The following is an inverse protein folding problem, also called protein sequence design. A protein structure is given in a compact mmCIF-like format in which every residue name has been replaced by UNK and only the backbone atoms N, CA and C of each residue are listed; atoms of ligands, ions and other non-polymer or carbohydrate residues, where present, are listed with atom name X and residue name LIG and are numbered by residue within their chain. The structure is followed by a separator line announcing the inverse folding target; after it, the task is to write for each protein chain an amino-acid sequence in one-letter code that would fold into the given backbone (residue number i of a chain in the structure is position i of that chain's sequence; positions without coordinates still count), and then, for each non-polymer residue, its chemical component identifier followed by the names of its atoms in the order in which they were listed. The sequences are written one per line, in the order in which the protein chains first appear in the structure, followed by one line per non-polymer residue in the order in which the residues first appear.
data_IF_024368384705
#
_entry.id   IF_024368384705
#
_cell.length_a   1.000
_cell.length_b   1.000
_cell.length_c   1.000
_cell.angle_alpha   90.00
_cell.angle_beta   90.00
_cell.angle_gamma   90.00
#
_symmetry.space_group_name_H-M   'P 1'
#
loop_
_entity.id
_entity.type
_entity.pdbx_description
1 polymer ?
#
# COMPACT_ATOMS: atom_id res chain seq x y z
N UNK A 1 -10.20 -29.76 13.18
CA UNK A 1 -10.77 -28.60 13.89
C UNK A 1 -10.76 -28.26 15.35
N UNK A 2 -10.00 -27.64 15.95
CA UNK A 2 -10.17 -27.57 17.88
C UNK A 2 -11.27 -26.57 17.82
N UNK A 3 -12.07 -26.32 18.23
CA UNK A 3 -13.12 -25.28 18.54
C UNK A 3 -12.51 -24.46 19.49
N UNK A 4 -11.94 -23.36 19.03
CA UNK A 4 -11.83 -21.57 19.68
C UNK A 4 -13.04 -21.49 20.79
N UNK A 5 -13.31 -22.43 21.60
CA UNK A 5 -14.51 -22.38 22.75
C UNK A 5 -13.92 -22.46 24.29
N UNK A 6 -12.67 -21.06 24.15
CA UNK A 6 -12.65 -20.55 25.14
C UNK A 6 -13.10 -19.37 25.53
N UNK A 7 -13.81 -19.16 26.33
CA UNK A 7 -14.89 -17.98 26.65
C UNK A 7 -14.16 -16.78 26.52
N UNK A 8 -13.67 -16.67 25.85
CA UNK A 8 -13.19 -15.14 25.31
C UNK A 8 -14.07 -14.31 24.14
N UNK A 9 -14.78 -15.06 22.85
CA UNK A 9 -15.23 -14.48 22.26
C UNK A 9 -16.64 -14.53 22.49
N UNK A 10 -16.51 -13.61 21.72
CA UNK A 10 -17.95 -12.89 21.96
C UNK A 10 -19.03 -12.90 20.34
N UNK A 11 -19.56 -13.61 20.38
CA UNK A 11 -20.68 -14.57 19.29
C UNK A 11 -21.50 -13.04 18.39
N UNK A 12 -21.88 -12.11 19.46
CA UNK A 12 -22.10 -11.08 18.57
C UNK A 12 -20.81 -10.27 17.24
N UNK A 13 -19.89 -10.77 17.40
CA UNK A 13 -18.73 -10.07 16.82
C UNK A 13 -18.31 -10.44 15.44
N UNK A 14 -17.87 -9.88 14.57
CA UNK A 14 -17.81 -10.61 12.96
C UNK A 14 -16.58 -11.67 13.04
N UNK A 15 -16.95 -12.65 12.49
CA UNK A 15 -15.91 -13.40 11.94
C UNK A 15 -15.04 -12.82 10.76
N UNK A 16 -14.10 -12.92 10.56
CA UNK A 16 -13.34 -12.35 9.29
C UNK A 16 -12.39 -13.46 8.73
N UNK A 17 -12.09 -13.80 7.55
CA UNK A 17 -11.09 -14.01 7.09
C UNK A 17 -9.86 -13.14 6.20
N UNK A 18 -8.44 -13.54 6.69
CA UNK A 18 -7.16 -12.60 6.37
C UNK A 18 -6.81 -13.28 5.10
N UNK A 19 -6.63 -12.86 3.97
CA UNK A 19 -6.20 -13.41 3.25
C UNK A 19 -5.44 -13.27 2.55
N UNK A 20 -4.03 -14.49 3.13
CA UNK A 20 -2.50 -14.03 2.47
C UNK A 20 -2.47 -14.59 3.96
N UNK A 21 -0.39 -14.00 3.92
CA UNK A 21 -0.19 -14.36 5.62
C UNK A 21 0.56 -13.21 5.61
N UNK A 22 0.60 -12.55 7.15
CA UNK A 22 0.93 -11.96 7.98
C UNK A 22 0.93 -11.86 9.26
N UNK A 23 1.81 -12.22 9.53
CA UNK A 23 2.15 -12.23 11.48
C UNK A 23 1.18 -10.99 12.03
N UNK A 24 1.88 -9.90 11.89
CA UNK A 24 1.35 -8.69 12.64
C UNK A 24 -0.41 -8.80 12.28
N UNK A 25 -0.84 -9.26 10.81
CA UNK A 25 -2.02 -9.47 11.27
C UNK A 25 -2.65 -10.48 12.07
N UNK A 26 -2.14 -11.28 11.98
CA UNK A 26 -2.59 -12.79 12.92
C UNK A 26 -2.35 -12.01 14.38
N UNK A 27 -1.49 -11.64 15.05
CA UNK A 27 -2.01 -10.86 16.20
C UNK A 27 -2.36 -10.04 16.72
N UNK A 28 -2.62 -9.34 15.88
CA UNK A 28 -3.76 -8.09 15.77
C UNK A 28 -4.88 -8.41 16.16
N UNK A 29 -5.28 -9.77 15.14
CA UNK A 29 -6.94 -10.45 15.21
C UNK A 29 -6.83 -10.82 16.72
N UNK A 30 -5.49 -11.80 16.85
CA UNK A 30 -5.90 -12.17 18.15
C UNK A 30 -5.75 -11.88 19.95
N UNK A 31 -4.85 -10.48 19.67
CA UNK A 31 -5.12 -9.37 20.68
C UNK A 31 -6.68 -8.74 20.96
N UNK A 32 -7.24 -8.70 19.78
CA UNK A 32 -8.53 -8.25 19.49
C UNK A 32 -9.81 -8.51 20.10
N UNK A 33 -9.61 -9.88 20.34
CA UNK A 33 -10.61 -10.85 20.49
C UNK A 33 -11.84 -10.76 19.42
N UNK A 34 -10.82 -11.29 18.34
CA UNK A 34 -12.24 -11.14 16.88
C UNK A 34 -11.91 -12.96 16.86
N UNK A 35 -12.86 -13.63 16.32
CA UNK A 35 -12.97 -14.83 15.36
C UNK A 35 -12.37 -14.59 13.98
N UNK A 36 -11.47 -15.29 13.79
CA UNK A 36 -10.65 -15.03 12.43
C UNK A 36 -9.94 -16.75 11.59
N UNK A 37 -10.26 -16.20 10.60
CA UNK A 37 -9.18 -17.53 9.74
C UNK A 37 -8.48 -17.03 8.72
N UNK A 38 -7.25 -17.39 8.84
CA UNK A 38 -6.48 -17.29 7.86
C UNK A 38 -6.27 -18.01 6.29
N UNK A 39 -6.43 -17.57 5.48
CA UNK A 39 -6.54 -18.20 4.37
C UNK A 39 -5.36 -18.02 3.45
N UNK A 40 -4.39 -18.97 3.62
CA UNK A 40 -2.94 -18.63 2.77
C UNK A 40 -2.35 -19.86 2.19
N UNK A 41 -1.19 -19.64 1.43
CA UNK A 41 -0.25 -20.61 0.84
C UNK A 41 0.14 -21.98 1.69
N UNK A 42 0.10 -23.35 0.99
CA UNK A 42 0.68 -24.37 2.30
C UNK A 42 2.01 -24.24 2.93
N UNK A 43 2.17 -23.62 2.48
CA UNK A 43 3.95 -23.08 3.10
C UNK A 43 3.26 -22.86 4.99
N UNK A 44 2.54 -22.07 5.21
CA UNK A 44 1.76 -21.26 6.11
C UNK A 44 1.56 -22.67 7.31
N UNK A 45 0.98 -23.68 6.60
CA UNK A 45 0.57 -24.53 7.40
C UNK A 45 1.08 -24.68 8.35
N UNK A 46 2.08 -25.45 8.56
CA UNK A 46 3.33 -25.91 9.84
C UNK A 46 3.04 -25.04 10.80
N UNK A 47 3.24 -23.45 10.68
CA UNK A 47 2.85 -22.62 11.37
C UNK A 47 1.74 -22.36 11.96
N UNK A 48 0.82 -21.98 11.36
CA UNK A 48 -0.35 -22.17 11.97
C UNK A 48 -1.06 -23.48 12.87
N UNK A 49 -0.63 -24.35 12.29
CA UNK A 49 -0.85 -26.07 13.21
C UNK A 49 0.03 -26.25 14.56
N UNK A 50 0.94 -25.50 14.33
CA UNK A 50 2.19 -25.10 15.78
C UNK A 50 1.40 -23.97 16.85
N UNK A 51 1.00 -22.92 16.15
CA UNK A 51 0.30 -21.85 17.17
C UNK A 51 -1.27 -22.09 17.10
N UNK A 52 -1.73 -23.10 16.97
CA UNK A 52 -2.97 -23.40 16.48
C UNK A 52 -3.95 -22.38 16.08
N UNK A 53 -3.61 -21.72 14.93
CA UNK A 53 -4.20 -20.75 13.99
C UNK A 53 -5.36 -21.31 12.87
N UNK A 54 -6.47 -20.66 13.11
CA UNK A 54 -7.64 -21.13 12.31
C UNK A 54 -7.05 -21.23 10.75
N UNK A 55 -6.90 -21.75 9.57
CA UNK A 55 -6.46 -21.90 9.11
C UNK A 55 -6.98 -22.87 7.71
N UNK A 56 -7.45 -22.07 6.23
CA UNK A 56 -7.71 -22.64 4.79
C UNK A 56 -6.61 -22.55 4.38
N UNK A 57 -5.89 -23.28 3.56
CA UNK A 57 -4.73 -23.82 2.73
C UNK A 57 -5.36 -22.93 1.11
N UNK A 58 -4.81 -21.79 0.67
CA UNK A 58 -5.20 -21.40 -0.92
C UNK A 58 -3.96 -20.59 -1.08
N UNK A 59 -3.69 -20.76 -2.95
CA UNK A 59 -2.88 -19.88 -3.29
C UNK A 59 -3.64 -19.03 -4.07
N UNK A 60 -3.12 -17.85 -3.78
CA UNK A 60 -3.81 -16.64 -4.52
C UNK A 60 -2.95 -16.36 -5.63
N UNK A 61 -3.17 -17.05 -6.67
CA UNK A 61 -2.66 -16.79 -8.29
C UNK A 61 -3.48 -16.05 -9.35
N UNK A 62 -3.58 -15.84 -10.49
CA UNK A 62 -4.49 -14.91 -10.96
C UNK A 62 -5.91 -15.48 -10.42
N UNK A 63 -6.88 -14.96 -10.71
CA UNK A 63 -8.11 -14.55 -10.13
C UNK A 63 -8.88 -15.71 -11.48
N UNK A 64 -9.54 -16.85 -10.79
CA UNK A 64 -9.96 -17.55 -11.21
C UNK A 64 -11.47 -18.41 -10.50
N UNK A 65 -12.10 -19.48 -11.50
CA UNK A 65 -13.37 -19.57 -11.32
C UNK A 65 -13.57 -20.70 -9.83
N UNK A 66 -12.38 -20.92 -9.02
CA UNK A 66 -12.39 -21.27 -8.03
C UNK A 66 -12.13 -20.36 -6.65
N UNK A 67 -12.69 -19.45 -7.02
CA UNK A 67 -12.84 -18.37 -5.97
C UNK A 67 -14.70 -18.42 -5.49
N UNK A 68 -14.99 -18.98 -5.68
CA UNK A 68 -16.57 -19.62 -5.96
C UNK A 68 -16.10 -20.75 -4.82
N UNK A 69 -15.40 -21.52 -5.20
CA UNK A 69 -15.14 -22.85 -4.08
C UNK A 69 -14.99 -22.33 -2.77
N UNK A 70 -14.03 -21.62 -2.57
CA UNK A 70 -13.46 -20.83 -1.43
C UNK A 70 -14.28 -19.78 -0.63
N UNK A 71 -14.95 -19.21 -1.89
CA UNK A 71 -16.22 -18.00 -0.78
C UNK A 71 -17.31 -18.84 -0.20
N UNK A 72 -17.78 -19.89 -0.74
CA UNK A 72 -18.54 -20.66 -0.10
C UNK A 72 -18.27 -22.17 0.70
N UNK A 73 -17.11 -22.21 1.05
CA UNK A 73 -15.95 -22.82 1.96
C UNK A 73 -16.02 -21.72 3.52
N UNK A 74 -15.73 -20.91 3.16
CA UNK A 74 -15.68 -19.47 4.28
C UNK A 74 -17.12 -19.08 4.42
N UNK A 75 -18.53 -19.12 3.49
CA UNK A 75 -19.76 -18.61 3.83
C UNK A 75 -20.32 -19.77 5.20
N UNK A 76 -19.57 -21.29 4.38
CA UNK A 76 -20.01 -22.47 5.38
C UNK A 76 -19.21 -22.51 6.79
N UNK A 77 -18.08 -21.96 6.69
CA UNK A 77 -17.66 -21.97 8.40
C UNK A 77 -18.71 -20.49 9.05
N UNK A 78 -19.22 -19.68 8.54
CA UNK A 78 -20.05 -18.64 8.71
C UNK A 78 -19.09 -17.12 8.74
N UNK A 79 -17.97 -16.95 8.06
CA UNK A 79 -17.57 -15.91 7.53
C UNK A 79 -18.02 -14.82 7.53
N UNK A 80 -17.86 -13.42 7.78
CA UNK A 80 -18.77 -12.10 7.86
C UNK A 80 -17.64 -11.52 6.28
N UNK A 81 -16.69 -11.31 6.60
CA UNK A 81 -15.83 -10.44 5.42
C UNK A 81 -15.02 -11.10 5.39
N UNK A 82 -14.19 -11.34 3.92
CA UNK A 82 -12.62 -11.37 3.69
C UNK A 82 -11.70 -10.05 3.61
N UNK A 83 -10.47 -10.18 4.38
CA UNK A 83 -9.62 -8.89 4.32
C UNK A 83 -8.71 -9.35 3.39
N UNK A 84 -8.44 -8.49 2.70
CA UNK A 84 -7.37 -8.19 1.84
C UNK A 84 -6.22 -7.89 2.53
N UNK A 85 -4.61 -8.82 2.48
CA UNK A 85 -3.78 -8.46 3.30
C UNK A 85 -2.68 -7.92 2.57
N UNK A 86 -2.75 -8.29 0.46
CA UNK A 86 -1.56 -8.62 -0.43
C UNK A 86 -2.41 -7.71 -1.69
N UNK A 87 -1.25 -7.44 -2.34
CA UNK A 87 -2.03 -6.98 -3.71
C UNK A 87 -2.65 -8.09 -4.09
N UNK A 88 -2.22 -9.11 -4.33
CA UNK A 88 -2.77 -10.41 -5.03
C UNK A 88 -3.84 -10.78 -4.50
N UNK A 89 -4.36 -10.46 -3.51
CA UNK A 89 -5.52 -10.73 -2.56
C UNK A 89 -6.87 -10.02 -2.98
N UNK A 90 -6.87 -8.62 -3.34
CA UNK A 90 -8.04 -8.20 -3.20
C UNK A 90 -8.79 -8.12 -3.83
N UNK A 91 -8.52 -8.83 -5.69
CA UNK A 91 -9.32 -9.40 -6.82
C UNK A 91 -10.34 -10.56 -5.78
N UNK A 92 -9.58 -11.28 -5.07
CA UNK A 92 -10.16 -12.55 -4.44
C UNK A 92 -11.11 -11.83 -3.46
N UNK A 93 -10.95 -10.91 -2.25
CA UNK A 93 -11.58 -10.83 -1.53
C UNK A 93 -12.80 -10.05 -2.10
N UNK A 94 -12.53 -9.30 -3.23
CA UNK A 94 -13.94 -8.61 -4.26
C UNK A 94 -15.04 -9.84 -4.71
N UNK A 95 -13.96 -10.89 -4.74
CA UNK A 95 -15.23 -12.09 -5.53
C UNK A 95 -15.84 -12.92 -4.11
N UNK A 96 -14.84 -13.40 -3.02
CA UNK A 96 -15.27 -13.79 -1.71
C UNK A 96 -16.36 -12.74 -1.30
N UNK A 97 -16.61 -11.70 -0.87
CA UNK A 97 -17.09 -10.81 -0.44
C UNK A 97 -18.29 -10.64 -1.78
N UNK A 98 -18.54 -10.43 -2.20
CA UNK A 98 -19.55 -10.89 -3.29
C UNK A 98 -20.77 -11.43 -2.93
N UNK A 99 -20.39 -12.90 -2.47
CA UNK A 99 -21.34 -13.94 -2.13
C UNK A 99 -21.18 -13.83 -0.08
N UNK A 100 -19.95 -13.34 0.27
CA UNK A 100 -20.75 -13.34 1.90
C UNK A 100 -21.60 -12.36 1.81
N UNK A 101 -21.57 -11.35 1.09
CA UNK A 101 -22.24 -9.98 1.66
C UNK A 101 -23.13 -9.80 0.85
N UNK A 102 -23.55 -11.26 -0.01
CA UNK A 102 -24.53 -10.97 -1.20
C UNK A 102 -24.69 -9.86 -2.11
N UNK A 103 -23.66 -8.74 -2.64
CA UNK A 103 -23.03 -7.88 -3.07
C UNK A 103 -22.27 -7.95 -4.66
N UNK A 104 -22.98 -8.26 -5.80
CA UNK A 104 -22.27 -8.83 -6.67
C UNK A 104 -21.16 -7.30 -6.90
N UNK A 105 -21.59 -5.97 -6.44
CA UNK A 105 -20.86 -5.08 -6.71
C UNK A 105 -19.69 -5.08 -6.26
N UNK A 106 -19.10 -5.54 -5.22
CA UNK A 106 -18.13 -5.46 -4.92
C UNK A 106 -16.49 -6.68 -5.43
N UNK A 107 -17.30 -7.57 -6.60
CA UNK A 107 -16.27 -8.03 -7.28
C UNK A 107 -15.43 -6.71 -8.21
N UNK A 108 -16.77 -5.82 -8.74
CA UNK A 108 -16.50 -4.64 -9.70
C UNK A 108 -15.83 -3.88 -9.33
N UNK A 109 -15.98 -3.59 -7.88
CA UNK A 109 -15.21 -2.29 -7.13
C UNK A 109 -13.71 -3.16 -6.83
N UNK A 110 -13.33 -4.51 -7.18
CA UNK A 110 -12.13 -5.08 -6.68
C UNK A 110 -10.88 -4.98 -7.64
N UNK A 111 -11.72 -4.91 -8.70
CA UNK A 111 -11.18 -4.72 -10.02
C UNK A 111 -11.06 -3.41 -11.10
N UNK A 112 -11.59 -2.49 -10.18
CA UNK A 112 -11.27 -0.76 -10.00
C UNK A 112 -10.27 -0.46 -9.21
N UNK A 113 -10.27 -1.20 -8.33
CA UNK A 113 -9.53 -0.80 -7.37
C UNK A 113 -7.90 -1.78 -7.30
N UNK A 114 -7.67 -2.79 -8.51
CA UNK A 114 -7.03 -3.17 -9.08
C UNK A 114 -6.07 -2.75 -10.29
N UNK A 115 -6.87 -2.67 -11.65
CA UNK A 115 -6.27 -2.03 -12.44
C UNK A 115 -5.55 -0.94 -13.03
N UNK A 116 -4.74 -0.56 -12.66
CA UNK A 116 -4.30 1.06 -12.76
C UNK A 116 -5.07 1.98 -13.69
N UNK A 117 -5.63 1.09 -14.69
CA UNK A 117 -5.74 2.14 -16.13
C UNK A 117 -7.56 2.12 -15.78
N UNK A 118 -8.26 0.85 -15.41
CA UNK A 118 -9.59 1.20 -15.18
C UNK A 118 -10.04 1.91 -14.06
N UNK A 119 -8.59 2.43 -12.84
CA UNK A 119 -8.89 3.22 -11.61
C UNK A 119 -8.62 4.58 -11.99
N UNK A 120 -8.09 4.61 -13.22
CA UNK A 120 -7.45 6.32 -13.67
C UNK A 120 -8.53 6.68 -14.49
N UNK A 121 -9.51 5.98 -15.23
CA UNK A 121 -10.87 6.38 -15.76
C UNK A 121 -11.42 6.10 -14.93
N UNK A 122 -12.05 5.68 -13.99
CA UNK A 122 -12.89 5.79 -12.83
C UNK A 122 -12.71 7.14 -12.26
N UNK A 123 -11.65 6.96 -11.92
CA UNK A 123 -10.96 8.43 -11.06
C UNK A 123 -11.68 9.67 -11.82
N UNK A 124 -11.13 9.63 -13.51
CA UNK A 124 -11.64 11.05 -14.10
C UNK A 124 -12.87 10.91 -14.39
N UNK A 125 -13.51 9.78 -14.27
CA UNK A 125 -14.57 10.15 -14.64
C UNK A 125 -15.98 10.71 -13.49
N UNK A 126 -15.26 10.43 -12.55
CA UNK A 126 -16.07 10.76 -10.71
C UNK A 126 -15.13 12.20 -10.25
N UNK A 127 -14.29 12.51 -11.33
CA UNK A 127 -13.71 14.34 -11.37
C UNK A 127 -12.71 14.25 -10.35
N UNK A 128 -12.26 13.43 -9.91
CA UNK A 128 -10.91 13.19 -9.52
C UNK A 128 -9.93 13.72 -10.99
N UNK A 129 -8.76 14.76 -10.75
CA UNK A 129 -7.83 15.16 -11.38
C UNK A 129 -6.66 14.11 -11.34
N UNK A 130 -6.36 13.60 -12.65
CA UNK A 130 -5.12 12.20 -13.18
C UNK A 130 -4.44 13.05 -13.88
N UNK A 131 -3.06 13.04 -14.08
CA UNK A 131 -2.34 13.30 -15.25
C UNK A 131 -2.95 12.18 -16.54
N UNK A 132 -1.96 12.80 -17.73
CA UNK A 132 -2.43 12.62 -18.82
C UNK A 132 -1.84 10.94 -18.94
N UNK A 133 -2.87 9.75 -19.15
CA UNK A 133 -2.66 8.53 -19.57
C UNK A 133 -3.17 7.86 -20.36
N UNK A 134 -2.69 7.06 -21.26
CA UNK A 134 -2.71 6.06 -22.24
C UNK A 134 -1.99 4.47 -22.08
N UNK A 135 -3.00 3.56 -22.87
CA UNK A 135 -2.46 2.41 -22.65
C UNK A 135 -1.56 1.64 -23.99
N UNK A 136 -0.29 1.12 -23.94
CA UNK A 136 0.21 0.98 -25.03
C UNK A 136 0.16 -0.65 -24.88
N UNK A 137 -0.08 -1.24 -25.97
CA UNK A 137 0.49 -2.31 -26.85
C UNK A 137 1.70 -2.62 -27.43
N UNK A 138 2.21 -1.67 -28.21
CA UNK A 138 3.77 -1.58 -28.73
C UNK A 138 4.51 -0.68 -28.18
N UNK A 139 5.37 -0.55 -29.05
CA UNK A 139 6.32 0.58 -28.65
C UNK A 139 5.89 1.39 -29.44
N UNK A 140 5.23 1.53 -30.89
CA UNK A 140 5.22 2.70 -31.48
C UNK A 140 3.86 3.65 -30.52
N UNK A 141 2.69 2.69 -30.01
CA UNK A 141 1.90 3.24 -28.95
C UNK A 141 3.26 4.47 -27.81
N UNK A 142 3.73 4.04 -27.20
CA UNK A 142 4.91 4.67 -26.58
C UNK A 142 5.51 5.85 -26.95
N UNK A 143 5.85 5.85 -28.43
CA UNK A 143 6.45 7.07 -29.52
C UNK A 143 5.27 8.18 -29.62
N UNK A 144 4.41 7.45 -30.37
CA UNK A 144 3.01 7.93 -30.13
C UNK A 144 2.48 9.08 -29.25
N UNK A 145 2.29 8.53 -28.09
CA UNK A 145 2.38 9.34 -26.86
C UNK A 145 2.94 10.11 -26.00
N UNK A 146 4.60 9.84 -26.04
CA UNK A 146 5.62 11.11 -25.90
C UNK A 146 5.23 12.28 -26.28
N UNK A 147 5.41 11.77 -27.77
CA UNK A 147 5.34 13.14 -28.80
C UNK A 147 4.24 13.86 -28.53
N UNK A 148 2.98 13.11 -28.04
CA UNK A 148 2.25 13.99 -27.65
C UNK A 148 1.99 14.48 -26.99
N UNK A 149 2.40 14.04 -25.41
CA UNK A 149 2.49 14.98 -24.47
C UNK A 149 3.37 16.16 -24.47
N UNK A 150 4.89 15.85 -24.81
CA UNK A 150 5.92 16.63 -25.05
C UNK A 150 4.97 17.69 -25.98
N UNK A 151 4.53 17.68 -26.99
CA UNK A 151 3.44 18.80 -27.81
C UNK A 151 2.42 19.81 -27.11
N UNK A 152 2.02 18.27 -25.50
CA UNK A 152 0.55 18.87 -24.93
C UNK A 152 1.88 20.16 -23.75
N UNK A 153 2.62 19.59 -23.52
CA UNK A 153 3.16 20.65 -22.33
C UNK A 153 3.77 21.89 -22.73
N UNK A 154 4.60 22.17 -24.16
CA UNK A 154 4.80 23.18 -24.78
C UNK A 154 3.62 23.74 -24.99
N UNK A 155 2.27 23.86 -25.27
CA UNK A 155 1.22 24.15 -25.36
C UNK A 155 0.55 24.93 -23.82
N UNK A 156 0.93 24.05 -22.38
CA UNK A 156 0.76 24.75 -21.18
C UNK A 156 1.93 25.21 -20.57
N UNK A 157 2.95 26.03 -21.74
CA UNK A 157 4.45 25.96 -21.10
C UNK A 157 4.95 25.00 -19.84
N UNK A 158 5.11 23.88 -19.66
CA UNK A 158 5.24 23.16 -19.43
C UNK A 158 6.58 22.45 -19.62
N UNK A 159 7.99 21.72 -19.08
CA UNK A 159 9.28 21.18 -19.80
C UNK A 159 8.66 20.18 -21.12
N UNK A 160 8.71 20.36 -22.44
CA UNK A 160 8.39 19.43 -23.23
C UNK A 160 10.08 18.49 -23.30
N UNK A 161 10.56 18.39 -22.15
CA UNK A 161 11.51 17.10 -22.12
C UNK A 161 11.44 16.52 -20.79
N UNK A 162 10.31 16.61 -20.17
CA UNK A 162 9.56 16.08 -19.04
C UNK A 162 9.17 14.22 -19.64
N UNK A 163 9.38 13.49 -18.83
CA UNK A 163 10.03 12.32 -19.02
C UNK A 163 8.21 11.64 -19.28
N UNK A 164 8.24 10.44 -19.79
CA UNK A 164 6.71 9.50 -19.18
C UNK A 164 6.88 8.45 -18.55
N UNK A 165 6.36 7.82 -17.99
CA UNK A 165 6.36 6.56 -17.06
C UNK A 165 5.59 5.48 -17.46
N UNK A 166 6.10 4.14 -17.42
CA UNK A 166 5.42 3.36 -17.81
C UNK A 166 5.20 2.45 -16.71
N UNK A 167 4.11 1.64 -16.91
CA UNK A 167 3.64 0.85 -15.61
C UNK A 167 3.18 -0.62 -15.90
N UNK A 168 3.47 -1.42 -15.38
CA UNK A 168 2.72 -2.85 -15.58
C UNK A 168 1.15 -2.64 -14.78
N UNK A 169 0.03 -3.00 -15.40
CA UNK A 169 -1.13 -2.76 -14.78
C UNK A 169 -1.87 -3.18 -13.20
N UNK A 170 -1.40 -4.25 -13.24
CA UNK A 170 -1.71 -5.16 -11.99
C UNK A 170 -0.17 -5.47 -11.24
N UNK A 171 1.21 -4.82 -11.27
CA UNK A 171 2.01 -4.54 -10.26
C UNK A 171 2.13 -3.51 -9.00
N UNK A 172 2.93 -3.85 -8.01
CA UNK A 172 2.82 -3.00 -6.89
C UNK A 172 4.58 -2.83 -6.13
N UNK A 173 5.00 -1.77 -5.61
CA UNK A 173 6.33 -1.91 -5.55
C UNK A 173 6.95 -0.89 -7.16
N UNK A 174 6.23 -0.47 -7.41
CA UNK A 174 7.05 -0.22 -8.97
C UNK A 174 7.82 -0.80 -9.66
N UNK A 175 7.23 -2.54 -9.53
CA UNK A 175 8.12 -3.69 -10.56
C UNK A 175 6.97 -2.95 -11.79
N UNK A 176 8.24 -3.41 -12.52
CA UNK A 176 7.87 -2.90 -14.30
C UNK A 176 7.43 -1.44 -14.70
N UNK A 177 8.33 -0.37 -13.56
CA UNK A 177 8.16 0.77 -13.85
C UNK A 177 9.43 1.41 -15.10
N UNK A 178 9.42 2.23 -15.94
CA UNK A 178 10.06 2.73 -16.44
C UNK A 178 9.78 4.04 -16.91
N UNK A 179 11.19 4.81 -17.07
CA UNK A 179 11.06 6.11 -16.99
C UNK A 179 11.20 6.52 -18.31
N UNK A 180 10.62 6.78 -19.69
CA UNK A 180 11.05 7.19 -20.68
C UNK A 180 11.17 9.31 -21.41
N UNK A 181 12.61 9.25 -21.35
CA UNK A 181 12.71 10.45 -22.03
C UNK A 181 12.92 10.38 -23.91
N UNK A 182 13.49 9.87 -24.33
CA UNK A 182 13.83 9.72 -25.61
C UNK A 182 12.97 8.53 -26.20
N UNK A 183 12.87 8.81 -27.74
CA UNK A 183 12.77 7.36 -28.58
C UNK A 183 13.24 6.52 -28.44
N UNK A 184 15.20 6.91 -28.35
CA UNK A 184 16.14 5.62 -28.11
C UNK A 184 15.93 4.56 -27.38
N UNK A 185 15.39 5.33 -26.19
CA UNK A 185 14.71 5.00 -25.00
C UNK A 185 13.54 3.51 -25.11
N UNK A 186 12.88 3.67 -25.89
CA UNK A 186 11.72 2.46 -26.49
C UNK A 186 12.10 1.51 -27.29
N UNK A 187 13.42 1.48 -27.45
CA UNK A 187 13.62 0.56 -27.95
C UNK A 187 14.84 -0.87 -27.25
N UNK A 188 14.61 -0.33 -25.92
CA UNK A 188 15.20 -1.22 -24.77
C UNK A 188 14.15 -1.47 -24.06
N UNK A 189 12.57 -1.62 -24.27
CA UNK A 189 11.51 -2.39 -23.82
C UNK A 189 11.33 -3.62 -24.68
N UNK A 190 11.50 -4.80 -23.50
CA UNK A 190 11.08 -5.51 -23.92
C UNK A 190 9.65 -5.76 -24.34
N UNK A 191 9.41 -6.61 -25.58
CA UNK A 191 7.98 -7.11 -26.37
C UNK A 191 7.10 -7.36 -25.18
N UNK A 192 7.61 -8.75 -24.50
CA UNK A 192 6.87 -9.13 -23.14
C UNK A 192 6.20 -8.62 -22.21
N UNK A 193 6.78 -6.76 -21.60
CA UNK A 193 6.05 -6.61 -21.33
C UNK A 193 4.94 -5.34 -21.32
N UNK A 194 4.50 -5.53 -22.52
CA UNK A 194 3.44 -4.73 -23.43
C UNK A 194 2.13 -5.79 -22.98
N UNK A 195 0.74 -5.31 -22.65
CA UNK A 195 0.85 -4.29 -22.71
C UNK A 195 1.17 -3.40 -21.32
N UNK A 196 1.32 -1.89 -21.57
CA UNK A 196 1.71 -0.94 -20.28
C UNK A 196 0.88 0.10 -19.84
N UNK A 197 0.59 0.52 -18.62
CA UNK A 197 0.39 2.13 -18.70
C UNK A 197 1.63 2.98 -18.93
N UNK A 198 0.72 3.84 -19.65
CA UNK A 198 2.01 5.00 -19.63
C UNK A 198 1.27 6.53 -19.34
N UNK A 199 1.91 7.31 -18.67
CA UNK A 199 1.66 7.87 -17.77
C UNK A 199 3.08 9.33 -17.86
N UNK A 200 1.65 10.94 -17.66
CA UNK A 200 3.14 12.15 -17.95
C UNK A 200 3.43 12.17 -16.65
N UNK A 201 4.76 12.45 -16.78
CA UNK A 201 5.42 13.30 -15.36
C UNK A 201 4.52 14.55 -14.96
N UNK A 202 4.63 14.23 -12.92
CA UNK A 202 3.83 15.36 -12.44
C UNK A 202 5.05 15.39 -11.62
N UNK A 203 5.26 17.43 -11.88
CA UNK A 203 6.44 18.03 -11.48
C UNK A 203 5.42 18.53 -10.09
N UNK A 204 6.16 17.92 -9.35
CA UNK A 204 5.79 18.25 -7.53
C UNK A 204 6.24 17.09 -5.88
N UNK A 205 5.58 17.22 -5.31
CA UNK A 205 5.72 16.45 -4.05
C UNK A 205 4.70 15.32 -4.02
N UNK A 206 5.00 13.57 -4.11
CA UNK A 206 4.45 12.44 -4.09
C UNK A 206 4.25 12.11 -2.19
N UNK A 207 3.13 11.68 -2.34
CA UNK A 207 2.93 11.55 -1.00
C UNK A 207 1.83 10.23 -0.76
N UNK A 208 1.59 9.53 0.47
CA UNK A 208 0.98 8.74 0.51
C UNK A 208 -0.86 9.16 1.61
N UNK A 209 -1.97 8.57 1.54
CA UNK A 209 -2.31 8.44 2.72
C UNK A 209 -3.32 7.27 3.13
N UNK A 210 -3.50 7.04 4.35
CA UNK A 210 -3.75 5.87 5.00
C UNK A 210 -5.40 6.72 5.72
N UNK A 211 -6.54 5.50 5.21
CA UNK A 211 -7.38 5.97 5.46
C UNK A 211 -8.77 4.24 5.51
N UNK A 212 -9.31 4.60 6.96
CA UNK A 212 -10.17 3.19 7.54
C UNK A 212 -11.27 4.40 7.08
N UNK A 213 -12.37 2.97 6.34
CA UNK A 213 -13.63 3.72 6.13
C UNK A 213 -14.53 2.66 6.31
N UNK A 214 -15.70 3.11 7.72
CA UNK A 214 -16.93 2.49 7.71
C UNK A 214 -18.08 2.92 7.28
N UNK A 215 -18.33 2.55 7.05
CA UNK A 215 -20.54 3.13 6.05
C UNK A 215 -20.01 3.96 5.44
N UNK A 216 -18.72 3.94 4.49
CA UNK A 216 -18.95 5.05 3.79
C UNK A 216 -17.71 6.30 4.46
N UNK A 217 -17.73 6.55 5.22
CA UNK A 217 -16.95 7.55 6.28
C UNK A 217 -15.52 7.34 6.81
N UNK A 218 -14.85 7.94 6.53
CA UNK A 218 -13.41 8.18 7.11
C UNK A 218 -13.65 8.11 8.49
N UNK A 219 -13.06 7.37 8.84
CA UNK A 219 -12.82 6.93 10.76
C UNK A 219 -11.38 7.74 11.44
N UNK A 220 -10.46 7.40 10.55
CA UNK A 220 -9.20 8.33 11.15
C UNK A 220 -8.74 8.50 9.34
N UNK A 221 -7.91 9.09 9.05
CA UNK A 221 -6.87 9.80 8.20
C UNK A 221 -5.41 10.17 8.60
N UNK A 222 -4.47 9.23 7.99
CA UNK A 222 -3.05 9.89 8.27
C UNK A 222 -2.45 10.21 6.41
N UNK A 223 -1.82 11.30 6.63
CA UNK A 223 -0.95 11.68 5.88
C UNK A 223 0.59 11.28 5.84
N UNK A 224 1.52 10.65 4.92
CA UNK A 224 2.66 9.80 4.90
C UNK A 224 3.73 10.52 3.71
N UNK A 225 4.74 10.93 4.29
CA UNK A 225 5.57 11.51 3.67
C UNK A 225 6.86 10.86 2.97
N UNK A 226 6.57 10.83 1.92
CA UNK A 226 7.86 10.03 0.76
C UNK A 226 8.82 11.08 1.09
N UNK A 227 10.13 10.53 1.56
CA UNK A 227 11.01 11.30 1.12
C UNK A 227 12.41 10.94 0.12
N UNK A 228 12.33 9.93 -0.06
CA UNK A 228 12.72 9.17 -1.38
C UNK A 228 11.68 8.19 -1.72
N UNK A 229 11.08 8.22 -3.03
CA UNK A 229 10.42 7.41 -3.18
C UNK A 229 10.93 5.68 -3.21
N UNK A 230 9.72 4.82 -2.65
CA UNK A 230 10.94 3.34 -2.39
C UNK A 230 12.16 3.44 -1.45
N UNK A 231 12.43 4.64 -0.78
CA UNK A 231 13.29 4.21 -0.01
C UNK A 231 13.09 4.40 1.78
N UNK A 232 12.49 5.76 1.32
CA UNK A 232 12.29 5.90 2.71
C UNK A 232 10.72 7.00 3.09
N UNK A 233 9.94 7.12 4.03
CA UNK A 233 8.98 7.41 4.41
C UNK A 233 8.75 7.64 6.10
N UNK A 234 8.20 8.84 6.13
CA UNK A 234 7.69 9.18 7.58
C UNK A 234 6.54 9.19 7.83
N UNK A 235 6.03 9.43 9.30
CA UNK A 235 4.88 10.01 9.65
C UNK A 235 4.47 10.13 11.44
N UNK A 236 3.44 10.91 10.78
CA UNK A 236 2.59 11.83 9.93
C UNK A 236 3.10 12.60 9.28
N UNK A 237 2.48 13.32 8.00
CA UNK A 237 3.77 14.23 7.19
C UNK A 237 3.74 15.62 8.47
N UNK A 238 4.65 16.24 7.20
CA UNK A 238 5.44 17.67 8.13
C UNK A 238 4.20 18.52 7.58
N UNK A 239 4.56 19.81 8.33
CA UNK A 239 3.55 21.29 8.35
C UNK A 239 2.90 21.40 6.96
N UNK A 240 4.27 21.46 6.41
CA UNK A 240 4.20 21.93 4.74
C UNK A 240 3.24 20.96 4.38
N UNK A 241 3.36 19.92 4.07
CA UNK A 241 2.31 18.73 3.94
C UNK A 241 0.72 18.90 4.22
N UNK A 242 0.90 19.09 6.14
CA UNK A 242 -0.05 18.74 6.10
C UNK A 242 -1.19 20.32 6.19
N UNK A 243 -0.97 20.91 5.96
CA UNK A 243 -1.86 22.17 5.45
C UNK A 243 -2.47 22.01 4.56
N UNK A 244 -2.26 20.56 3.40
CA UNK A 244 -3.33 20.44 2.47
C UNK A 244 -4.45 19.29 3.03
N UNK A 245 -4.25 19.04 4.55
CA UNK A 245 -5.17 18.13 4.95
C UNK A 245 -6.78 18.28 4.54
N UNK A 246 -7.04 19.58 4.32
CA UNK A 246 -8.82 19.84 4.56
C UNK A 246 -8.97 19.34 2.38
N UNK A 247 -8.00 19.75 1.76
CA UNK A 247 -7.97 19.04 -0.05
C UNK A 247 -7.71 17.86 0.36
N UNK A 248 -6.97 17.14 0.93
CA UNK A 248 -6.58 15.59 1.08
C UNK A 248 -8.21 14.91 0.99
N UNK A 249 -8.15 15.29 2.40
CA UNK A 249 -9.90 15.13 3.18
C UNK A 249 -10.96 14.65 1.81
N UNK A 250 -11.06 16.35 1.44
CA UNK A 250 -11.97 16.32 0.39
C UNK A 250 -11.70 15.17 -0.75
N UNK A 251 -10.27 15.07 -1.47
CA UNK A 251 -10.17 14.10 -2.58
C UNK A 251 -10.43 12.65 -1.86
N UNK A 252 -10.25 12.27 -0.46
CA UNK A 252 -10.62 11.16 -0.12
C UNK A 252 -12.23 10.82 0.27
N UNK A 253 -13.03 11.68 0.24
CA UNK A 253 -14.59 11.53 0.54
C UNK A 253 -14.61 11.42 -1.30
N UNK A 254 -14.37 12.23 -2.05
CA UNK A 254 -14.31 12.00 -3.41
C UNK A 254 -14.10 10.88 -3.70
N UNK A 255 -12.95 10.39 -4.03
CA UNK A 255 -12.28 8.74 -4.13
C UNK A 255 -13.43 7.56 -3.11
N UNK A 256 -13.91 7.93 -2.00
CA UNK A 256 -14.61 7.00 -1.26
C UNK A 256 -15.97 6.78 -2.56
N UNK A 257 -16.79 7.87 -2.71
CA UNK A 257 -17.94 8.01 -3.52
C UNK A 257 -17.73 7.58 -4.78
N UNK A 258 -16.39 7.74 -5.52
CA UNK A 258 -16.17 7.55 -6.73
C UNK A 258 -16.56 6.05 -7.31
N UNK A 259 -15.13 5.36 -5.96
CA UNK A 259 -15.24 4.10 -6.03
C UNK A 259 -15.93 3.29 -5.08
N UNK A 260 -17.11 3.48 -5.03
CA UNK A 260 -18.34 3.03 -4.06
C UNK A 260 -17.69 2.19 -2.52
N UNK A 261 -17.32 2.44 -2.28
CA UNK A 261 -16.12 2.27 -1.05
C UNK A 261 -16.78 2.52 0.58
N UNK A 262 -17.86 1.52 0.77
CA UNK A 262 -18.60 1.82 2.15
C UNK A 262 -17.73 1.13 3.20
N UNK A 263 -16.65 0.01 3.18
CA UNK A 263 -15.63 -0.65 4.22
C UNK A 263 -14.56 -0.72 3.91
N UNK A 264 -13.71 -0.64 4.34
CA UNK A 264 -12.43 -0.68 4.28
C UNK A 264 -10.84 -0.43 4.64
N UNK A 265 -10.14 -0.47 4.26
CA UNK A 265 -8.97 0.59 4.47
C UNK A 265 -8.25 0.87 3.15
N UNK A 266 -8.00 2.18 2.68
CA UNK A 266 -7.23 2.82 1.44
C UNK A 266 -5.77 3.13 1.37
N UNK A 267 -4.94 2.81 0.66
CA UNK A 267 -3.71 3.36 0.62
C UNK A 267 -3.41 4.28 -0.77
N UNK A 268 -4.18 5.48 -1.04
CA UNK A 268 -3.99 6.45 -2.31
C UNK A 268 -3.11 7.00 -2.21
N UNK A 269 -1.98 7.16 -3.71
CA UNK A 269 -1.11 7.84 -3.65
C UNK A 269 -1.29 9.13 -4.50
N UNK A 270 -0.91 10.32 -4.03
CA UNK A 270 -1.32 11.31 -4.85
C UNK A 270 0.00 12.23 -4.74
N UNK A 271 -0.30 13.42 -5.96
CA UNK A 271 1.34 14.45 -6.26
C UNK A 271 0.35 15.81 -5.65
N UNK A 272 1.34 16.64 -5.15
CA UNK A 272 0.46 18.07 -4.91
C UNK A 272 2.03 19.04 -5.90
N UNK A 273 1.20 19.43 -6.80
CA UNK A 273 2.34 20.36 -7.42
C UNK A 273 2.63 21.68 -7.28
N UNK A 274 3.77 22.48 -7.32
CA UNK A 274 4.13 23.39 -7.03
C UNK A 274 3.25 24.37 -6.95
N UNK A 275 2.20 24.50 -7.43
CA UNK A 275 0.87 25.29 -7.88
C UNK A 275 -0.23 25.01 -7.18
N UNK A 276 0.17 23.95 -6.06
CA UNK A 276 -1.09 23.73 -4.88
C UNK A 276 -1.86 22.30 -5.49
N UNK A 277 -2.12 22.39 -6.90
CA UNK A 277 -3.01 21.18 -7.61
C UNK A 277 -2.80 19.69 -7.26
N UNK A 278 -3.63 18.95 -7.13
CA UNK A 278 -3.73 17.62 -6.55
C UNK A 278 -3.69 17.02 -7.67
N UNK A 279 -3.22 15.76 -7.87
CA UNK A 279 -3.54 14.95 -9.00
C UNK A 279 -3.37 13.03 -7.96
N UNK A 280 -4.12 12.59 -8.37
CA UNK A 280 -4.43 10.74 -7.91
C UNK A 280 -3.44 10.48 -9.13
N UNK A 281 -2.88 9.90 -7.99
CA UNK A 281 -1.56 8.88 -8.51
C UNK A 281 -2.23 7.33 -9.08
N UNK A 282 -2.27 7.07 -7.73
CA UNK A 282 -3.21 5.03 -7.45
C UNK A 282 -3.58 5.21 -6.32
N UNK A 283 -4.47 3.93 -5.74
CA UNK A 283 -5.06 3.53 -4.77
C UNK A 283 -4.93 2.15 -4.46
N UNK A 284 -4.11 1.86 -3.63
CA UNK A 284 -4.02 0.12 -3.02
C UNK A 284 -5.36 0.21 -1.85
N UNK A 285 -6.17 -0.81 -1.92
CA UNK A 285 -6.95 -1.65 -1.39
C UNK A 285 -6.76 -2.54 0.22
N UNK A 286 -5.58 -2.63 0.51
CA UNK A 286 -4.88 -3.36 1.29
C UNK A 286 -3.55 -2.43 1.86
N UNK A 287 -2.97 -3.31 3.03
CA UNK A 287 -1.91 -2.54 3.85
C UNK A 287 -0.80 -1.96 3.00
N UNK A 288 -0.17 -1.16 3.14
CA UNK A 288 0.97 -0.32 2.75
C UNK A 288 2.09 -0.73 2.66
N UNK A 289 2.94 -0.75 2.02
CA UNK A 289 4.16 -1.12 2.49
C UNK A 289 5.22 -0.67 3.10
N UNK A 290 6.37 -0.92 3.19
CA UNK A 290 7.31 -0.37 4.10
C UNK A 290 7.36 -0.03 5.71
N UNK A 291 6.55 -1.10 6.23
CA UNK A 291 5.80 -0.88 7.59
C UNK A 291 5.13 0.23 7.91
N UNK A 292 4.33 0.99 7.14
CA UNK A 292 3.26 2.19 6.95
C UNK A 292 2.74 1.96 8.65
N UNK A 293 1.72 0.76 8.77
CA UNK A 293 1.41 0.19 9.79
C UNK A 293 1.51 0.54 11.61
N UNK A 294 2.97 -0.36 11.12
CA UNK A 294 3.75 -0.17 12.53
C UNK A 294 4.34 1.22 12.67
N UNK A 295 4.53 2.26 11.88
CA UNK A 295 5.23 3.57 12.12
C UNK A 295 3.94 4.29 12.38
N UNK A 296 2.73 4.11 12.46
CA UNK A 296 1.33 4.18 12.83
C UNK A 296 1.12 4.24 14.14
N UNK A 297 1.44 2.98 14.64
CA UNK A 297 1.20 2.29 16.09
C UNK A 297 2.04 3.22 16.84
N UNK A 298 3.13 3.51 16.13
CA UNK A 298 4.36 4.44 17.12
C UNK A 298 4.07 5.81 17.39
N UNK A 299 3.14 6.29 16.38
CA UNK A 299 2.97 7.75 16.55
C UNK A 299 1.54 7.76 17.39
N UNK A 300 0.63 7.22 17.14
CA UNK A 300 -0.95 7.13 17.76
C UNK A 300 -1.19 6.36 18.68
N UNK A 301 -0.28 5.42 18.67
CA UNK A 301 -0.65 3.96 19.76
C UNK A 301 -1.61 3.36 19.42
N UNK A 302 -2.27 2.81 18.33
CA UNK A 302 -3.59 2.28 17.72
C UNK A 302 -2.74 1.29 16.95
N UNK A 303 -3.15 -0.24 17.40
CA UNK A 303 -2.61 -0.92 16.33
C UNK A 303 -3.55 -1.16 14.49
N UNK A 304 -2.57 -0.83 13.82
CA UNK A 304 -3.18 -0.34 12.52
C UNK A 304 -3.91 -1.37 11.90
N UNK A 305 -3.56 -2.62 11.85
CA UNK A 305 -4.40 -4.18 11.49
C UNK A 305 -5.69 -3.97 12.50
N UNK A 306 -5.97 -3.86 13.93
CA UNK A 306 -7.07 -4.17 14.57
C UNK A 306 -7.74 -3.19 14.11
N UNK A 307 -7.38 -1.75 13.45
CA UNK A 307 -8.10 -1.10 12.97
C UNK A 307 -8.65 -1.18 11.34
N UNK A 308 -7.91 -2.09 10.62
CA UNK A 308 -8.74 -2.43 9.37
C UNK A 308 -9.76 -3.72 9.79
N UNK A 309 -9.53 -4.45 11.16
CA UNK A 309 -10.41 -5.65 11.23
C UNK A 309 -11.86 -4.81 11.17
N UNK A 310 -12.01 -3.69 11.95
CA UNK A 310 -12.69 -3.11 12.30
C UNK A 310 -13.64 -2.12 11.31
N UNK A 311 -12.83 -1.54 10.58
CA UNK A 311 -13.10 -0.95 8.73
C UNK A 311 -14.06 -1.86 7.97
N UNK A 312 -12.92 -2.78 8.01
CA UNK A 312 -13.72 -3.71 6.79
C UNK A 312 -15.20 -5.03 7.22
N UNK A 313 -14.80 -4.79 9.13
CA UNK A 313 -16.30 -5.83 9.30
C UNK A 313 -17.55 -4.99 9.26
N UNK A 314 -18.45 -5.33 8.77
CA UNK A 314 -20.30 -4.78 8.60
C UNK A 314 -20.85 -4.65 10.12
N UNK A 315 -20.22 -5.88 10.79
CA UNK A 315 -21.03 -5.92 12.05
C UNK A 315 -20.28 -5.17 13.19
N UNK A 316 -19.41 -4.16 12.96
CA UNK A 316 -18.46 -2.95 13.62
C UNK A 316 -19.79 -2.31 13.51
N UNK A 317 -20.23 -1.55 15.40
CA UNK A 317 -20.77 -0.75 15.77
C UNK A 317 -19.92 0.74 15.20
N UNK A 318 -20.89 2.11 15.25
CA UNK A 318 -20.51 3.02 15.17
C UNK A 318 -19.60 3.37 16.69
N UNK A 319 -20.38 3.04 17.53
CA UNK A 319 -19.33 2.95 18.92
C UNK A 319 -18.08 2.40 18.72
N UNK A 320 -18.51 0.95 18.70
CA UNK A 320 -16.46 0.57 18.68
C UNK A 320 -15.78 1.23 18.14
N UNK A 321 -15.76 1.36 16.60
CA UNK A 321 -14.70 2.48 15.53
C UNK A 321 -14.86 3.88 15.94
N UNK A 322 -15.49 4.46 16.45
CA UNK A 322 -15.40 5.95 16.64
C UNK A 322 -14.27 6.08 18.29
N UNK A 323 -14.90 4.90 19.10
CA UNK A 323 -13.74 4.86 20.02
C UNK A 323 -12.89 4.09 20.03
N UNK A 324 -12.04 3.33 19.22
CA UNK A 324 -11.14 2.96 18.74
C UNK A 324 -10.09 3.62 17.74
N UNK A 325 -9.88 4.73 17.43
CA UNK A 325 -9.33 5.30 16.45
C UNK A 325 -9.03 7.10 17.13
N UNK A 326 -7.94 7.73 17.30
CA UNK A 326 -7.80 8.65 17.51
C UNK A 326 -8.84 10.01 17.18
N UNK A 327 -8.82 11.07 17.82
CA UNK A 327 -10.13 11.75 17.35
C UNK A 327 -9.50 13.01 16.72
N UNK A 328 -8.49 13.28 16.44
CA UNK A 328 -7.81 14.43 15.77
C UNK A 328 -5.96 13.66 15.33
N UNK A 329 -5.59 13.79 14.53
CA UNK A 329 -3.84 13.97 13.84
C UNK A 329 -3.08 14.44 14.94
N UNK A 330 -3.90 15.79 15.97
CA UNK A 330 -3.12 16.57 16.65
C UNK A 330 -2.19 15.25 17.96
N UNK A 331 -2.90 14.41 18.35
CA UNK A 331 -2.36 12.76 18.78
C UNK A 331 -1.34 12.80 18.87
N UNK A 332 -0.70 12.77 17.54
CA UNK A 332 0.59 12.26 16.94
C UNK A 332 1.29 12.72 18.44
N UNK A 333 1.89 11.74 18.47
CA UNK A 333 3.10 11.83 20.08
C UNK A 333 4.61 12.33 19.72
N UNK A 334 4.72 11.83 18.11
CA UNK A 334 6.02 11.86 17.73
C UNK A 334 6.34 11.98 15.73
N UNK A 335 7.10 11.92 15.59
CA UNK A 335 7.10 10.92 14.00
C UNK A 335 8.26 10.34 14.00
N UNK A 336 7.57 9.23 12.85
CA UNK A 336 8.44 7.71 13.27
C UNK A 336 8.85 7.62 11.88
N UNK A 337 9.82 7.22 11.17
CA UNK A 337 10.23 6.82 10.02
C UNK A 337 10.66 5.66 9.77
N UNK A 338 10.34 5.27 8.24
CA UNK A 338 11.92 4.24 7.70
C UNK A 338 12.40 4.32 6.67
N UNK A 339 13.60 3.97 7.11
CA UNK A 339 14.64 3.35 5.37
C UNK A 339 14.40 2.14 5.27
N UNK A 340 14.41 2.49 3.86
CA UNK A 340 14.64 0.46 2.86
C UNK A 340 15.83 0.20 2.39
N UNK A 341 17.10 -0.20 2.93
CA UNK A 341 18.48 -0.83 2.50
C UNK A 341 18.53 -1.66 1.77
N UNK A 342 19.00 -1.50 0.76
CA UNK A 342 19.38 -1.86 -0.66
C UNK A 342 21.22 -1.85 -0.70
N UNK A 343 20.92 -3.32 -0.78
CA UNK A 343 22.65 -3.79 -0.96
C UNK A 343 23.23 -2.84 -2.37
N UNK A 344 24.56 -2.33 -2.44
CA UNK A 344 25.26 -1.91 -3.46
C UNK A 344 26.03 -2.70 -4.03
N UNK A 345 26.64 -3.59 -3.06
CA UNK A 345 28.11 -4.16 -4.08
C UNK A 345 27.01 -5.49 -4.63
N UNK A 346 28.11 -6.39 -5.73
CA UNK A 346 27.62 -6.93 -6.05
C UNK A 346 27.77 -8.32 -4.98
N UNK A 347 28.92 -8.45 -4.16
CA UNK A 347 29.16 -9.58 -2.98
C UNK A 347 29.04 -9.04 -2.23
N UNK A 348 28.61 -9.40 -0.89
CA UNK A 348 27.87 -9.04 0.24
C UNK A 348 28.46 -9.68 1.47
N UNK A 349 29.71 -9.68 2.11
CA UNK A 349 30.54 -10.30 3.02
C UNK A 349 29.90 -10.20 4.39
N UNK A 350 29.44 -8.74 4.72
CA UNK A 350 28.61 -8.69 6.22
C UNK A 350 27.70 -7.85 5.87
N UNK A 351 26.75 -7.56 7.48
CA UNK A 351 26.10 -6.39 7.69
C UNK A 351 27.06 -5.62 8.56
N UNK A 352 26.76 -3.85 8.45
CA UNK A 352 27.30 -2.89 9.01
C UNK A 352 26.91 -1.85 9.27
N UNK A 353 26.08 -1.52 10.30
CA UNK A 353 25.22 -0.34 10.59
C UNK A 353 26.21 0.86 10.91
N UNK A 354 26.31 1.46 10.04
CA UNK A 354 27.30 3.07 10.80
C UNK A 354 27.39 2.94 11.71
N UNK A 355 27.83 3.91 12.38
CA UNK A 355 28.08 4.25 13.76
C UNK A 355 27.47 5.69 14.28
N UNK A 356 27.17 6.44 13.44
CA UNK A 356 26.84 7.58 12.91
C UNK A 356 24.90 7.50 12.79
N UNK A 357 24.60 6.04 12.36
CA UNK A 357 22.99 6.08 12.30
C UNK A 357 22.79 5.04 13.64
N UNK A 358 23.75 4.49 14.35
CA UNK A 358 23.45 3.46 15.73
C UNK A 358 23.13 4.45 16.62
N UNK A 359 24.28 5.55 16.53
CA UNK A 359 24.23 6.56 17.60
C UNK A 359 23.70 8.03 17.72
N UNK A 360 22.77 8.20 16.31
CA UNK A 360 21.70 9.03 15.80
C UNK A 360 20.57 9.25 17.03
N UNK A 361 20.29 10.17 17.54
CA UNK A 361 19.17 10.20 18.83
C UNK A 361 17.87 9.58 18.31
N UNK A 362 17.50 9.74 17.52
CA UNK A 362 16.54 9.13 16.52
C UNK A 362 16.25 7.62 16.06
N UNK A 363 17.68 7.30 16.14
CA UNK A 363 17.33 5.54 15.60
C UNK A 363 17.20 5.04 16.83
N UNK A 364 16.02 3.79 16.19
CA UNK A 364 15.07 2.76 16.85
C UNK A 364 15.37 1.83 16.98
N UNK A 365 15.42 1.12 15.54
CA UNK A 365 15.35 -0.07 15.83
C UNK A 365 16.17 -0.66 14.05
N UNK A 366 16.06 -2.20 13.98
CA UNK A 366 16.01 -2.16 12.81
C UNK A 366 15.74 -4.08 12.71
N UNK A 367 14.78 -4.26 11.45
CA UNK A 367 14.81 -5.87 10.93
C UNK A 367 15.62 -5.92 9.66
N UNK A 368 16.98 -5.76 9.68
CA UNK A 368 17.43 -6.04 8.93
C UNK A 368 18.31 -7.68 8.40
N UNK A 369 18.01 -7.81 7.56
CA UNK A 369 18.45 -9.09 6.83
C UNK A 369 19.64 -9.65 7.10
N UNK A 370 20.07 -11.18 7.47
CA UNK A 370 21.87 -11.17 7.79
C UNK A 370 22.25 -11.48 6.22
N UNK A 371 23.73 -11.46 6.12
CA UNK A 371 24.01 -11.07 4.63
C UNK A 371 23.92 -12.75 3.87
N UNK A 372 22.95 -12.36 2.69
CA UNK A 372 23.17 -13.36 1.67
C UNK A 372 24.61 -13.82 0.97
N UNK A 373 24.99 -15.06 1.00
CA UNK A 373 26.36 -15.14 0.73
C UNK A 373 26.53 -14.84 -1.40
N UNK A 374 25.15 -14.32 -1.90
CA UNK A 374 24.60 -14.92 -2.73
C UNK A 374 24.86 -13.08 -4.06
N UNK A 375 24.92 -13.51 -5.21
CA UNK A 375 25.91 -12.35 -5.88
C UNK A 375 24.55 -11.03 -5.79
N UNK A 376 24.41 -10.06 -5.39
CA UNK A 376 23.64 -9.10 -5.38
C UNK A 376 23.78 -8.59 -6.79
N UNK A 377 22.11 -8.49 -7.89
CA UNK A 377 21.82 -8.12 -8.45
C UNK A 377 21.42 -6.48 -8.26
N UNK A 378 21.93 -5.62 -9.65
CA UNK A 378 21.49 -4.47 -9.77
C UNK A 378 20.10 -4.31 -9.33
N UNK A 379 19.64 -3.59 -8.67
CA UNK A 379 18.44 -2.91 -8.11
C UNK A 379 17.72 -2.57 -9.19
N UNK A 380 16.90 -3.33 -9.46
CA UNK A 380 15.93 -2.82 -10.87
C UNK A 380 14.49 -2.45 -10.02
N UNK A 381 14.26 -1.14 -10.26
CA UNK A 381 13.31 -0.41 -9.94
C UNK A 381 12.49 -0.44 -8.97
N UNK A 382 13.19 -0.05 -7.48
CA UNK A 382 12.69 -0.50 -6.24
C UNK A 382 12.45 -1.64 -5.32
N UNK A 383 13.20 -2.63 -6.13
CA UNK A 383 13.05 -4.22 -5.82
C UNK A 383 13.31 -4.28 -4.06
N UNK A 384 13.71 -5.58 -3.70
CA UNK A 384 13.45 -6.06 -2.80
C UNK A 384 14.14 -5.33 -2.20
N UNK A 385 13.71 -4.66 -0.56
CA UNK A 385 15.06 -4.04 0.16
C UNK A 385 14.97 -5.73 1.05
N UNK A 386 16.73 -5.32 1.35
CA UNK A 386 16.97 -6.43 2.74
C UNK A 386 16.67 -5.93 4.55
N UNK A 387 15.53 -5.74 4.67
CA UNK A 387 15.12 -4.58 5.18
C UNK A 387 15.12 -3.44 5.74
N UNK A 388 14.67 -2.86 7.28
CA UNK A 388 14.18 -1.21 7.30
C UNK A 388 15.23 -0.92 8.77
N UNK A 389 15.58 0.01 8.35
CA UNK A 389 15.63 1.19 9.56
C UNK A 389 14.61 1.69 10.00
N UNK A 390 14.35 1.50 11.84
CA UNK A 390 13.71 2.71 12.23
C UNK A 390 14.31 3.78 13.12
N UNK A 391 13.14 4.83 13.02
CA UNK A 391 13.54 6.03 13.65
C UNK A 391 12.39 6.67 14.18
N UNK A 392 12.64 7.41 15.27
CA UNK A 392 11.67 7.80 16.05
C UNK A 392 12.06 9.75 16.68
N UNK A 393 11.29 10.38 16.23
CA UNK A 393 12.03 11.58 17.15
C UNK A 393 10.70 13.04 16.86
N UNK A 394 11.21 14.22 17.13
CA UNK A 394 10.25 15.15 17.69
C UNK A 394 9.89 16.24 15.99
N UNK A 395 10.70 16.10 15.64
CA UNK A 395 11.53 17.03 14.31
C UNK A 395 11.30 16.62 12.85
N UNK A 396 10.07 17.09 12.16
CA UNK A 396 9.81 16.45 10.75
C UNK A 396 11.14 16.35 9.70
N UNK A 397 11.61 17.50 10.17
CA UNK A 397 12.74 18.50 9.09
C UNK A 397 14.11 17.60 9.36
N UNK A 398 14.35 16.73 10.85
CA UNK A 398 15.99 16.27 10.81
C UNK A 398 15.33 14.96 10.80
N UNK A 399 13.49 14.46 10.52
CA UNK A 399 13.36 13.00 10.30
C UNK A 399 13.91 13.27 8.76
N UNK A 400 13.21 14.02 8.20
CA UNK A 400 13.46 14.15 6.70
C UNK A 400 15.03 13.73 5.84
N UNK A 401 15.76 14.84 6.95
CA UNK A 401 17.18 15.28 6.66
C UNK A 401 18.02 13.67 7.05
N UNK A 402 17.68 13.26 7.83
CA UNK A 402 18.34 11.73 8.71
C UNK A 402 17.78 11.00 7.91
N UNK A 403 16.22 10.90 7.06
CA UNK A 403 16.53 9.59 6.02
C UNK A 403 16.65 9.63 4.69
N UNK A 404 17.40 11.06 4.32
CA UNK A 404 17.86 11.46 3.12
C UNK A 404 19.79 10.84 3.14
N UNK A 405 19.78 11.25 4.21
CA UNK A 405 21.86 10.89 4.77
C UNK A 405 21.61 9.29 4.68
N UNK A 406 20.28 9.02 4.97
CA UNK A 406 20.93 7.03 4.75
C UNK A 406 21.15 6.47 3.84
N UNK A 407 20.25 7.18 2.51
CA UNK A 407 20.83 7.20 0.87
C UNK A 407 22.23 7.03 0.47
N UNK A 408 23.54 7.97 1.42
CA UNK A 408 24.25 7.55 1.69
C UNK A 408 25.24 6.76 1.40
N UNK A 409 24.74 6.06 2.84
CA UNK A 409 25.57 4.98 3.39
C UNK A 409 25.49 3.81 3.28
N UNK A 410 26.73 3.04 3.35
CA UNK A 410 26.90 1.36 2.66
C UNK A 410 26.21 0.24 4.58
N UNK A 411 25.06 -0.61 4.02
CA UNK A 411 25.30 -0.95 5.21
C UNK A 411 25.45 -2.76 4.95
N UNK A 412 25.18 -2.67 3.42
CA UNK A 412 26.22 -4.21 3.08
C UNK A 412 27.63 -4.27 2.78
N UNK A 413 28.35 -5.15 3.32
CA UNK A 413 30.01 -4.46 2.73
C UNK A 413 30.74 -5.59 2.42
#
# INVERSE_FOLDING_TARGET
MSDQTDGSYDPDKGYVALLGWSLNAVEAADQFNRRYVVVAPEWAESYCQEHSIPYVPWNFERLNDRSMEIAQTLKDMGVNVAIPLFEETVEWAGAINAVLLENPRLFGQAMLLRDKALMKRRAQLGGIRVGIFEEAHDREDVIRFLKRVNQTLLKLDGDPNDPIHLKAFDKAGCLGHRVIRTPDEVDTIPEEEFPVLMESHLDGWEFAVEAWIHNGKIRFLNISEYVTLGYSVFVPASPELEKYRPQITEQIEKLIKTFDIDFGFVHPEYFVTNDGEMYFGEVAYRPPGFKVFELLERVYGFNAYQGMILAFDPKTTEEEITAFFPKEVVDAKCYAGCFGVYPRLRVVSRLEIPEETEDHPYYESNDLAPPMQDTVTKRTAFGTHWGLLYFKGDDPHKMRDLLKHQEELDFYV
#
